data_IF_567410244635
#
_entry.id   IF_567410244635
#
_cell.length_a   1.000
_cell.length_b   1.000
_cell.length_c   1.000
_cell.angle_alpha   90.00
_cell.angle_beta   90.00
_cell.angle_gamma   90.00
#
_symmetry.space_group_name_H-M   'P 1'
#
loop_
_entity.id
_entity.type
_entity.pdbx_description
1 polymer ?
#
# COMPACT_ATOMS: atom_id res chain seq x y z
N UNK A 1 -10.59 17.49 10.46
CA UNK A 1 -11.27 17.46 9.34
C UNK A 1 -13.19 17.36 10.17
N UNK A 2 -13.79 18.38 10.11
CA UNK A 2 -14.87 18.44 10.18
C UNK A 2 -15.84 17.77 9.01
N UNK A 3 -17.03 17.09 9.49
CA UNK A 3 -17.96 15.67 8.82
C UNK A 3 -18.80 17.00 7.84
N UNK A 4 -18.89 17.94 7.69
CA UNK A 4 -19.37 18.76 6.63
C UNK A 4 -18.35 19.07 5.53
N UNK A 5 -17.54 19.45 5.85
CA UNK A 5 -16.65 19.19 4.40
C UNK A 5 -16.04 17.96 3.80
N UNK A 6 -16.46 17.07 4.56
CA UNK A 6 -16.38 15.33 3.49
C UNK A 6 -17.56 14.88 3.36
N UNK A 7 -18.37 15.46 3.45
CA UNK A 7 -20.01 15.71 2.81
C UNK A 7 -20.19 16.29 1.30
N UNK A 8 -19.20 17.42 1.31
CA UNK A 8 -19.46 18.31 0.22
C UNK A 8 -18.20 17.70 -1.06
N UNK A 9 -17.62 16.38 -0.88
CA UNK A 9 -16.94 15.75 -1.58
C UNK A 9 -17.74 14.84 -2.48
N UNK A 10 -17.16 14.84 -3.69
CA UNK A 10 -17.63 13.89 -4.86
C UNK A 10 -16.94 12.25 -4.20
N UNK A 11 -17.92 11.08 -4.46
CA UNK A 11 -16.99 10.11 -4.12
C UNK A 11 -15.63 9.54 -4.66
N UNK A 12 -15.00 9.87 -5.94
CA UNK A 12 -14.18 9.74 -6.35
C UNK A 12 -13.06 10.14 -5.19
N UNK A 13 -13.25 11.59 -4.66
CA UNK A 13 -12.39 12.51 -3.93
C UNK A 13 -12.42 11.64 -2.60
N UNK A 14 -13.42 11.08 -2.06
CA UNK A 14 -13.32 10.45 -0.70
C UNK A 14 -12.60 8.77 -0.81
N UNK A 15 -12.71 8.73 -2.26
CA UNK A 15 -11.68 7.26 -2.39
C UNK A 15 -10.14 7.63 -1.74
N UNK A 16 -10.02 8.39 -2.98
CA UNK A 16 -8.42 8.76 -2.75
C UNK A 16 -8.22 9.74 -1.52
N UNK A 17 -8.94 9.89 -0.97
CA UNK A 17 -8.38 10.36 0.90
C UNK A 17 -8.17 9.28 1.32
N UNK A 18 -9.28 8.20 1.28
CA UNK A 18 -9.48 7.44 2.04
C UNK A 18 -8.02 6.19 1.97
N UNK A 19 -7.47 6.80 0.48
CA UNK A 19 -6.25 5.59 0.28
C UNK A 19 -5.33 6.65 0.78
N UNK A 20 -5.07 7.60 0.98
CA UNK A 20 -3.98 8.73 1.39
C UNK A 20 -4.21 8.29 3.28
N UNK A 21 -5.07 8.72 3.55
CA UNK A 21 -5.38 8.21 5.11
C UNK A 21 -4.83 6.64 5.68
N UNK A 22 -5.41 5.52 4.33
CA UNK A 22 -4.45 4.36 4.88
C UNK A 22 -3.12 4.05 4.65
N UNK A 23 -2.42 4.89 3.84
CA UNK A 23 -1.20 4.48 3.56
C UNK A 23 -0.53 5.90 4.85
N UNK A 24 -1.15 6.53 5.31
CA UNK A 24 -0.38 6.82 6.46
C UNK A 24 -1.01 6.61 7.96
N UNK A 25 -1.43 5.83 8.28
CA UNK A 25 -1.94 4.35 8.87
C UNK A 25 -0.66 3.60 8.98
N UNK A 26 -0.20 3.07 7.55
CA UNK A 26 0.36 1.78 7.67
C UNK A 26 2.11 2.36 7.76
N UNK A 27 2.39 4.06 7.76
CA UNK A 27 3.92 4.22 8.00
C UNK A 27 3.36 4.38 9.95
N UNK A 28 2.65 5.05 10.38
CA UNK A 28 2.14 5.01 12.17
C UNK A 28 2.61 3.70 12.45
N UNK A 29 1.68 2.55 11.89
CA UNK A 29 2.13 1.22 12.30
C UNK A 29 3.52 0.57 12.34
N UNK A 30 3.79 0.82 11.08
CA UNK A 30 5.05 0.85 11.23
C UNK A 30 6.33 0.84 11.95
N UNK A 31 5.76 2.44 12.59
CA UNK A 31 6.93 3.01 13.31
C UNK A 31 6.53 2.42 14.81
N UNK A 32 5.13 2.08 15.18
CA UNK A 32 4.62 1.70 16.25
C UNK A 32 5.20 0.21 16.50
N UNK A 33 5.13 -0.45 15.50
CA UNK A 33 5.58 -2.13 14.88
C UNK A 33 7.26 -2.37 15.61
N UNK A 34 8.04 -1.67 15.01
CA UNK A 34 9.20 -1.42 15.61
C UNK A 34 9.96 -0.86 16.80
N UNK A 35 8.49 -0.51 17.38
CA UNK A 35 8.95 -0.38 18.92
C UNK A 35 9.48 1.49 19.10
N UNK A 36 9.56 2.25 18.26
CA UNK A 36 9.88 3.52 18.04
C UNK A 36 7.88 4.28 18.29
N UNK A 37 8.23 5.20 19.19
CA UNK A 37 7.08 5.70 19.39
C UNK A 37 6.80 6.43 18.32
N UNK A 38 5.45 6.87 17.95
CA UNK A 38 5.67 7.80 16.42
C UNK A 38 5.46 9.39 17.37
N UNK A 39 5.98 10.35 16.14
CA UNK A 39 6.08 11.65 16.60
C UNK A 39 4.66 11.99 17.94
N UNK A 40 3.35 12.21 17.27
CA UNK A 40 2.30 12.47 17.71
C UNK A 40 1.39 10.90 17.78
N UNK A 41 1.10 10.23 19.08
CA UNK A 41 0.28 9.02 19.18
C UNK A 41 -1.27 9.90 18.54
N UNK A 42 -1.61 10.53 18.92
CA UNK A 42 -2.90 11.50 18.68
C UNK A 42 -3.11 11.27 17.51
N UNK A 43 -2.34 11.07 16.42
CA UNK A 43 -2.24 11.28 14.64
C UNK A 43 -2.95 9.89 14.45
N UNK A 44 -2.79 8.42 14.82
CA UNK A 44 -3.55 7.87 14.50
C UNK A 44 -5.00 7.39 14.98
N UNK A 45 -5.11 7.84 15.85
CA UNK A 45 -6.78 8.14 16.37
C UNK A 45 -7.19 9.43 15.71
N UNK A 46 -6.62 10.10 15.15
CA UNK A 46 -7.32 11.60 14.28
C UNK A 46 -7.33 10.66 12.71
N UNK A 47 -6.47 9.63 12.55
CA UNK A 47 -6.75 9.04 10.93
C UNK A 47 -7.72 8.31 11.04
N UNK A 48 -7.78 7.71 12.33
CA UNK A 48 -8.83 6.24 12.24
C UNK A 48 -10.09 6.94 12.25
N UNK A 49 -10.66 8.48 13.01
CA UNK A 49 -11.66 8.68 12.97
C UNK A 49 -11.96 9.35 11.75
N UNK A 50 -11.53 9.72 11.03
CA UNK A 50 -11.53 10.57 9.68
C UNK A 50 -11.30 9.38 8.66
N UNK A 51 -10.99 8.08 8.26
CA UNK A 51 -11.73 6.97 7.79
C UNK A 51 -13.28 6.55 8.06
N UNK A 52 -13.07 6.43 9.52
CA UNK A 52 -14.84 6.11 10.13
C UNK A 52 -15.42 6.87 9.21
N UNK A 53 -15.71 8.65 9.44
CA UNK A 53 -16.19 9.37 8.91
C UNK A 53 -16.46 9.32 7.28
N UNK A 54 -15.46 8.95 6.42
CA UNK A 54 -15.32 8.59 5.28
C UNK A 54 -16.07 7.62 4.74
N UNK A 55 -16.07 6.50 5.59
CA UNK A 55 -16.62 5.18 5.27
C UNK A 55 -18.57 5.17 5.58
N UNK A 56 -18.56 5.86 6.51
CA UNK A 56 -19.97 6.31 7.17
C UNK A 56 -20.73 7.21 6.08
N UNK A 57 -20.18 8.25 5.52
CA UNK A 57 -20.56 8.92 4.43
C UNK A 57 -20.32 8.18 3.54
N UNK A 58 -20.12 7.21 2.61
CA UNK A 58 -19.92 5.93 1.33
C UNK A 58 -21.41 5.26 1.90
N UNK A 59 -21.47 4.78 3.23
CA UNK A 59 -22.80 3.88 3.55
C UNK A 59 -24.13 4.62 3.13
N UNK A 60 -23.70 5.77 4.01
CA UNK A 60 -25.04 6.56 3.94
C UNK A 60 -25.46 7.49 2.16
N UNK A 61 -24.63 7.12 1.50
CA UNK A 61 -24.49 7.78 -0.25
C UNK A 61 -25.01 6.79 -0.75
N UNK A 62 -24.64 5.26 -0.74
CA UNK A 62 -24.98 4.01 -1.22
C UNK A 62 -26.51 3.20 -0.52
N UNK A 63 -27.07 4.15 0.92
CA UNK A 63 -28.21 3.79 1.26
C UNK A 63 -29.22 4.68 1.03
N UNK A 64 -29.40 5.78 0.04
CA UNK A 64 -29.85 6.47 -0.30
C UNK A 64 -30.11 6.46 -1.91
N UNK A 65 -31.14 5.80 -2.18
CA UNK A 65 -31.46 5.69 -3.13
C UNK A 65 -31.93 5.85 -4.36
N UNK A 66 -32.03 7.77 -4.42
CA UNK A 66 -33.02 8.17 -5.46
C UNK A 66 -31.51 9.09 -6.16
N UNK A 67 -30.81 8.99 -7.26
CA UNK A 67 -31.23 9.51 -8.37
C UNK A 67 -29.78 9.89 -9.00
N UNK A 68 -29.34 8.56 -10.18
CA UNK A 68 -28.79 8.32 -11.06
C UNK A 68 -27.20 8.31 -11.36
N UNK A 69 -26.95 7.75 -12.21
CA UNK A 69 -25.83 6.38 -12.46
C UNK A 69 -24.67 6.67 -12.85
N UNK A 70 -23.61 5.86 -12.70
CA UNK A 70 -22.36 5.58 -13.07
C UNK A 70 -22.55 6.11 -14.89
N UNK A 71 -21.32 6.50 -15.08
CA UNK A 71 -20.76 7.26 -16.36
C UNK A 71 -19.18 7.48 -16.04
N UNK A 72 -18.58 6.04 -16.14
CA UNK A 72 -17.43 5.75 -16.98
C UNK A 72 -16.31 6.70 -16.87
N UNK A 73 -15.49 6.72 -16.72
CA UNK A 73 -13.67 6.49 -17.79
C UNK A 73 -12.98 4.94 -17.12
N UNK A 74 -13.73 3.96 -18.08
CA UNK A 74 -12.54 3.14 -18.23
C UNK A 74 -12.40 3.68 -19.69
N UNK A 75 -11.34 3.65 -19.84
CA UNK A 75 -10.28 3.92 -21.11
C UNK A 75 -9.02 3.02 -20.70
N UNK A 76 -8.95 1.61 -20.20
CA UNK A 76 -7.54 0.80 -20.70
C UNK A 76 -6.97 1.19 -22.68
N UNK A 77 -6.13 1.26 -23.01
CA UNK A 77 -5.76 0.42 -23.83
C UNK A 77 -4.72 -0.89 -23.54
N UNK A 78 -5.62 -2.06 -23.74
CA UNK A 78 -4.05 -3.42 -23.87
C UNK A 78 -3.67 -3.44 -25.36
N UNK A 79 -2.38 -4.32 -25.31
CA UNK A 79 -2.11 -5.22 -25.87
C UNK A 79 -1.13 -3.89 -26.71
N UNK A 80 0.53 -4.17 -26.67
CA UNK A 80 1.19 -5.24 -27.28
C UNK A 80 1.51 -4.98 -28.36
N UNK A 81 3.22 -4.92 -28.21
CA UNK A 81 4.18 -4.80 -29.86
C UNK A 81 5.49 -4.83 -29.44
N UNK A 82 6.14 -5.86 -28.68
CA UNK A 82 7.83 -6.71 -29.71
C UNK A 82 8.67 -5.57 -29.64
N UNK A 83 9.74 -5.44 -29.52
CA UNK A 83 10.62 -6.74 -29.72
C UNK A 83 11.67 -6.80 -28.48
N UNK A 84 12.05 -8.26 -27.91
CA UNK A 84 13.25 -8.75 -28.46
C UNK A 84 14.81 -8.01 -28.24
N UNK A 85 15.35 -8.64 -27.62
CA UNK A 85 16.46 -8.96 -27.54
C UNK A 85 17.53 -9.20 -26.39
N UNK A 86 18.03 -9.61 -25.46
CA UNK A 86 19.54 -10.38 -26.16
C UNK A 86 19.25 -11.19 -24.40
N UNK A 87 19.05 -12.49 -23.71
CA UNK A 87 20.03 -14.05 -24.34
C UNK A 87 21.33 -13.40 -23.43
N UNK A 88 21.84 -14.56 -22.98
CA UNK A 88 23.16 -14.80 -22.28
C UNK A 88 23.14 -14.36 -21.27
N UNK A 89 23.05 -14.49 -19.84
CA UNK A 89 24.32 -15.73 -19.41
C UNK A 89 23.79 -16.55 -18.46
N UNK A 90 23.37 -17.75 -18.91
CA UNK A 90 23.12 -18.75 -17.55
C UNK A 90 23.95 -19.94 -18.38
N UNK A 91 25.51 -19.92 -18.42
CA UNK A 91 26.65 -20.76 -18.65
C UNK A 91 27.34 -20.56 -17.82
N UNK A 92 27.84 -21.19 -16.56
CA UNK A 92 28.24 -22.44 -16.89
C UNK A 92 27.91 -23.10 -15.32
N UNK A 93 27.35 -23.96 -15.21
CA UNK A 93 27.88 -25.26 -14.38
C UNK A 93 29.22 -25.71 -14.69
N UNK A 94 30.32 -25.29 -13.88
CA UNK A 94 31.65 -26.05 -13.24
C UNK A 94 31.99 -25.61 -11.95
N UNK A 95 32.17 -26.40 -11.29
CA UNK A 95 33.07 -27.11 -10.35
C UNK A 95 33.87 -25.91 -9.89
N UNK A 96 33.81 -25.94 -8.42
CA UNK A 96 34.46 -25.51 -6.92
C UNK A 96 34.45 -25.79 -5.43
N UNK A 97 34.11 -26.81 -4.94
CA UNK A 97 34.75 -26.58 -3.55
C UNK A 97 34.22 -25.58 -2.71
N UNK A 98 33.26 -26.03 -2.22
CA UNK A 98 32.60 -25.16 -0.43
C UNK A 98 34.62 -25.52 0.29
N UNK A 99 35.18 -24.76 0.89
CA UNK A 99 36.30 -24.86 1.57
C UNK A 99 35.75 -25.58 2.57
N UNK A 100 36.09 -26.21 3.00
CA UNK A 100 36.23 -27.31 4.52
C UNK A 100 36.91 -26.72 5.28
N UNK A 101 36.46 -25.78 6.40
CA UNK A 101 37.40 -24.91 7.12
C UNK A 101 38.47 -26.48 7.76
N UNK A 102 39.78 -26.29 8.12
CA UNK A 102 40.13 -27.20 8.79
C UNK A 102 39.98 -27.07 10.31
N UNK A 103 39.16 -27.60 11.30
CA UNK A 103 39.11 -27.37 12.50
C UNK A 103 40.65 -27.70 13.64
N UNK A 104 41.22 -26.08 13.49
CA UNK A 104 42.51 -26.54 14.40
C UNK A 104 42.37 -26.80 15.68
N UNK A 105 43.30 -28.31 15.52
CA UNK A 105 42.75 -29.13 16.79
C UNK A 105 44.23 -28.39 17.82
N UNK A 106 43.67 -28.32 19.02
CA UNK A 106 45.19 -27.82 19.66
C UNK A 106 45.50 -29.50 20.30
N UNK A 107 47.16 -29.41 19.99
CA UNK A 107 47.58 -30.41 21.15
C UNK A 107 48.98 -30.06 21.41
N UNK A 108 49.29 -29.87 22.77
CA UNK A 108 49.77 -29.75 23.79
C UNK A 108 51.17 -29.24 23.37
#
# INVERSE_FOLDING_TARGET
MKAKELRALSEAELTAKEAELRKSLMKLYGQVSTGTPPKNPGEIRRNKRTLAQILTIKTENAKKPAAKPATTQKAAPAKASVAKTQSEQRSDAHRAKRPVEPEARPKQ
#
